data_IF_190154531682
#
_entry.id   IF_190154531682
#
_cell.length_a   1.000
_cell.length_b   1.000
_cell.length_c   1.000
_cell.angle_alpha   90.00
_cell.angle_beta   90.00
_cell.angle_gamma   90.00
#
_symmetry.space_group_name_H-M   'P 1'
#
loop_
_entity.id
_entity.type
_entity.pdbx_description
1 polymer ?
#
# COMPACT_ATOMS: atom_id res chain seq x y z
N UNK A 1 12.16 12.71 5.25
CA UNK A 1 11.56 11.76 4.93
C UNK A 1 11.40 11.85 2.93
N UNK A 2 11.52 10.48 2.99
CA UNK A 2 11.28 10.15 1.08
C UNK A 2 9.83 10.03 0.80
N UNK A 3 8.80 10.83 -0.17
CA UNK A 3 7.64 10.88 -0.52
C UNK A 3 7.41 10.63 -1.65
N UNK A 4 6.56 10.36 -2.19
CA UNK A 4 6.26 10.02 -3.66
C UNK A 4 4.19 10.15 -4.30
N UNK A 5 4.64 10.56 -5.29
CA UNK A 5 3.26 10.82 -5.90
C UNK A 5 2.88 9.59 -5.50
N UNK A 6 1.47 10.08 -5.16
CA UNK A 6 0.33 8.87 -4.56
C UNK A 6 -0.05 8.92 -5.92
N UNK A 7 -0.80 7.75 -5.84
CA UNK A 7 -1.69 6.75 -6.96
C UNK A 7 -2.50 5.84 -6.23
N UNK A 8 -3.40 5.63 -7.20
CA UNK A 8 -4.64 4.37 -7.17
C UNK A 8 -4.48 3.28 -6.43
N UNK A 9 -3.19 2.99 -6.13
CA UNK A 9 -2.74 1.92 -5.56
C UNK A 9 -2.36 1.88 -3.87
N UNK A 10 -2.10 3.68 -4.06
CA UNK A 10 -1.91 3.97 -2.19
C UNK A 10 -3.07 4.36 -1.44
N UNK A 11 -3.64 2.93 -1.13
CA UNK A 11 -4.67 3.03 -0.09
C UNK A 11 -4.49 2.80 1.23
N UNK A 12 -3.18 1.84 1.28
CA UNK A 12 -2.90 1.61 2.73
C UNK A 12 -1.81 1.98 3.19
N UNK A 13 -1.45 2.86 4.30
CA UNK A 13 -0.25 3.34 4.76
C UNK A 13 -0.36 5.23 5.00
N UNK A 14 -0.05 6.07 5.42
CA UNK A 14 0.01 7.65 5.31
C UNK A 14 0.18 8.42 4.42
N UNK A 15 -0.30 9.90 4.48
CA UNK A 15 0.34 10.46 3.50
C UNK A 15 0.55 11.72 4.51
N UNK A 16 1.54 12.56 3.94
CA UNK A 16 2.27 13.49 4.41
C UNK A 16 1.08 14.51 4.51
N UNK A 17 1.49 15.68 5.75
CA UNK A 17 0.75 17.10 5.65
C UNK A 17 1.53 17.98 6.30
N UNK A 18 0.81 19.32 6.32
CA UNK A 18 1.19 20.70 7.32
C UNK A 18 0.48 20.86 8.06
N UNK A 19 0.72 20.65 9.39
CA UNK A 19 -0.30 20.86 10.39
C UNK A 19 -0.51 22.42 10.31
N UNK A 20 -1.94 22.76 10.38
CA UNK A 20 -2.09 24.26 10.28
C UNK A 20 -1.92 25.30 11.31
N UNK A 21 -1.72 25.42 12.55
CA UNK A 21 -1.72 25.86 13.60
C UNK A 21 -0.18 26.19 13.93
N UNK A 22 0.78 25.24 14.04
CA UNK A 22 2.28 25.56 14.22
C UNK A 22 2.96 25.28 12.37
N UNK A 23 2.92 24.72 11.36
CA UNK A 23 3.25 24.87 10.49
C UNK A 23 4.36 23.20 10.32
N UNK A 24 4.24 22.06 11.04
CA UNK A 24 4.75 21.17 11.32
C UNK A 24 4.67 20.18 10.30
N UNK A 25 5.39 19.47 9.80
CA UNK A 25 5.26 18.54 8.71
C UNK A 25 5.00 17.07 10.05
N UNK A 26 4.04 16.91 9.23
CA UNK A 26 2.94 15.56 9.98
C UNK A 26 2.70 14.38 9.67
N UNK A 27 2.60 12.94 9.91
CA UNK A 27 2.14 12.06 9.07
C UNK A 27 0.61 11.74 9.73
N UNK A 28 -0.29 11.26 8.66
CA UNK A 28 -1.52 10.87 9.23
C UNK A 28 -1.78 9.48 7.91
N UNK A 29 -2.00 8.45 9.03
CA UNK A 29 -2.44 7.12 8.52
C UNK A 29 -3.86 7.18 8.40
N UNK A 30 -4.71 6.16 7.14
CA UNK A 30 -5.98 5.68 7.58
C UNK A 30 -6.47 5.33 8.79
N UNK A 31 -5.83 4.68 9.82
CA UNK A 31 -5.99 4.21 10.75
C UNK A 31 -6.12 5.60 12.10
N UNK A 32 -5.30 6.30 11.20
CA UNK A 32 -5.46 7.90 12.44
C UNK A 32 -6.47 8.56 12.31
N UNK A 33 -6.92 8.35 10.68
CA UNK A 33 -8.17 8.97 10.28
C UNK A 33 -9.69 9.01 11.17
N UNK A 34 -10.70 9.98 11.05
CA UNK A 34 -11.61 9.70 12.06
C UNK A 34 -12.61 9.24 10.71
N UNK A 35 -13.27 8.79 10.85
CA UNK A 35 -14.42 8.08 9.83
C UNK A 35 -15.27 8.77 8.44
N UNK A 36 -15.33 9.67 9.02
CA UNK A 36 -15.99 10.90 8.48
C UNK A 36 -14.73 11.33 7.45
N UNK A 37 -13.59 11.53 7.70
CA UNK A 37 -12.43 12.05 6.96
C UNK A 37 -11.89 11.17 5.66
N UNK A 38 -12.70 9.88 5.50
CA UNK A 38 -11.70 8.79 4.56
C UNK A 38 -11.73 9.30 3.52
N UNK A 39 -13.06 9.97 3.00
CA UNK A 39 -13.31 10.43 1.89
C UNK A 39 -12.25 11.60 1.19
N UNK A 40 -11.74 12.47 2.44
CA UNK A 40 -10.77 13.11 2.10
C UNK A 40 -9.42 12.71 2.05
N UNK A 41 -8.97 11.54 3.32
CA UNK A 41 -8.07 10.92 3.15
C UNK A 41 -7.46 10.47 1.92
N UNK A 42 -8.84 9.65 0.93
CA UNK A 42 -8.70 8.64 0.01
C UNK A 42 -8.30 10.14 -1.48
N UNK A 43 -8.93 10.95 -1.14
CA UNK A 43 -8.63 11.94 -2.33
C UNK A 43 -6.91 12.04 -2.94
N UNK A 44 -6.26 11.90 -3.77
CA UNK A 44 -5.01 11.81 -4.37
C UNK A 44 -5.02 13.42 -4.96
N UNK A 45 -5.79 13.86 -5.00
CA UNK A 45 -5.02 15.32 -5.82
C UNK A 45 -5.29 16.25 -4.09
N UNK A 46 -5.96 15.90 -3.09
CA UNK A 46 -5.73 17.30 -1.70
C UNK A 46 -4.69 16.33 -1.23
N UNK A 47 -4.33 15.05 -0.79
CA UNK A 47 -3.53 14.45 -0.72
C UNK A 47 -2.30 13.72 -1.25
N UNK A 48 -1.66 14.41 -2.29
CA UNK A 48 -0.80 14.35 -3.15
C UNK A 48 0.57 13.46 -2.61
N UNK A 49 0.99 13.22 -1.72
CA UNK A 49 2.24 12.88 -1.01
C UNK A 49 2.10 11.77 -0.28
N UNK A 50 2.82 10.36 -0.51
CA UNK A 50 2.60 8.96 -0.16
C UNK A 50 3.98 9.20 0.66
N UNK A 51 4.01 8.57 2.11
CA UNK A 51 5.30 8.22 2.37
C UNK A 51 5.10 6.75 2.48
N UNK A 52 6.60 7.03 1.54
CA UNK A 52 7.59 5.72 1.04
C UNK A 52 8.37 4.79 1.94
N UNK A 53 7.86 5.08 3.14
CA UNK A 53 9.02 4.77 4.92
C UNK A 53 10.42 4.50 4.29
N UNK A 54 10.72 4.92 3.51
CA UNK A 54 12.68 5.89 3.41
C UNK A 54 12.45 6.42 3.95
N UNK A 55 13.57 6.60 5.27
CA UNK A 55 13.58 7.47 6.28
C UNK A 55 15.04 7.49 6.03
N UNK A 56 15.52 8.94 6.45
CA UNK A 56 16.71 9.04 6.66
C UNK A 56 17.34 10.03 8.06
N UNK A 57 17.49 9.81 9.26
CA UNK A 57 17.90 10.29 10.40
C UNK A 57 19.04 10.55 10.95
N UNK A 58 19.16 11.59 11.30
CA UNK A 58 20.09 12.56 11.98
C UNK A 58 20.60 11.89 13.62
N UNK A 59 21.49 10.43 13.31
CA UNK A 59 21.62 9.45 14.69
C UNK A 59 22.15 10.14 15.89
N UNK A 60 22.68 11.42 15.99
CA UNK A 60 23.50 12.05 16.86
C UNK A 60 22.16 12.71 17.53
N UNK A 61 21.45 13.65 16.53
CA UNK A 61 19.88 14.31 17.30
C UNK A 61 19.02 12.94 17.66
N UNK A 62 18.85 11.95 17.15
CA UNK A 62 18.13 11.20 17.93
C UNK A 62 18.97 10.68 18.99
N UNK A 63 20.03 10.04 19.37
CA UNK A 63 20.47 10.05 20.56
C UNK A 63 20.47 11.22 21.78
N UNK A 64 20.33 12.04 21.18
CA UNK A 64 20.21 13.03 21.62
C UNK A 64 18.56 13.39 22.46
N UNK A 65 17.88 13.17 21.69
CA UNK A 65 16.22 13.55 21.77
C UNK A 65 16.29 12.40 22.72
N UNK A 66 16.16 11.21 22.99
CA UNK A 66 16.51 9.78 23.30
C UNK A 66 17.13 10.32 25.03
N UNK A 67 18.34 10.47 24.86
CA UNK A 67 19.02 10.94 26.63
C UNK A 67 17.89 12.29 27.41
N UNK A 68 17.51 13.18 26.60
CA UNK A 68 16.80 14.09 26.64
C UNK A 68 15.07 14.05 27.56
N UNK A 69 14.42 12.47 26.66
CA UNK A 69 13.16 12.47 27.18
C UNK A 69 13.26 10.88 27.42
N UNK A 70 14.42 10.55 28.10
CA UNK A 70 14.73 9.28 28.98
C UNK A 70 14.13 8.17 28.60
N UNK A 71 14.31 7.67 27.02
CA UNK A 71 14.84 6.46 26.59
C UNK A 71 13.38 6.51 25.58
N UNK A 72 12.28 7.65 26.01
CA UNK A 72 11.03 7.32 24.94
C UNK A 72 10.94 8.66 24.01
N UNK A 73 10.72 8.50 22.98
CA UNK A 73 10.11 9.45 21.99
C UNK A 73 8.54 9.48 21.88
N UNK A 74 8.28 10.85 21.83
CA UNK A 74 7.21 10.89 21.86
C UNK A 74 5.73 10.81 20.74
N UNK A 75 6.14 9.30 19.87
CA UNK A 75 5.35 8.85 19.10
C UNK A 75 4.36 9.24 19.09
N UNK A 76 2.76 9.95 18.26
CA UNK A 76 1.37 9.39 18.14
C UNK A 76 1.17 7.97 17.57
N UNK A 77 0.15 7.66 18.75
CA UNK A 77 -0.44 6.16 19.28
C UNK A 77 -1.02 6.18 17.89
N UNK A 78 -1.41 4.85 17.55
CA UNK A 78 -2.39 4.34 16.31
C UNK A 78 -2.99 3.33 17.33
N UNK A 79 -4.27 3.45 17.33
CA UNK A 79 -5.05 2.27 17.57
C UNK A 79 -5.90 2.21 16.96
N UNK A 80 -5.18 0.67 16.45
CA UNK A 80 -5.63 -0.38 14.96
C UNK A 80 -6.86 -1.61 15.89
N UNK A 81 -8.25 -1.67 15.59
CA UNK A 81 -9.26 -2.48 15.57
C UNK A 81 -8.85 -3.68 15.37
N UNK A 82 -8.77 -5.07 15.98
CA UNK A 82 -8.34 -6.38 15.23
C UNK A 82 -9.45 -7.41 15.52
N UNK A 83 -8.86 -8.50 15.55
CA UNK A 83 -8.90 -9.80 16.26
C UNK A 83 -8.07 -10.42 16.33
N UNK A 84 -7.50 -11.45 17.75
CA UNK A 84 -7.13 -11.81 18.00
C UNK A 84 -6.10 -12.51 17.40
N UNK A 85 -7.18 -13.20 16.62
CA UNK A 85 -6.48 -13.98 15.46
C UNK A 85 -7.01 -13.00 14.02
N UNK A 86 -6.25 -12.92 12.74
CA UNK A 86 -6.03 -12.52 11.75
C UNK A 86 -6.68 -13.04 10.82
N UNK A 87 -6.74 -14.30 11.08
CA UNK A 87 -7.36 -15.23 9.98
C UNK A 87 -8.67 -15.88 10.59
N UNK A 88 -9.36 -15.69 11.63
CA UNK A 88 -10.49 -15.76 12.21
C UNK A 88 -11.56 -14.91 12.76
N UNK A 89 -12.11 -14.27 11.58
CA UNK A 89 -13.11 -13.15 12.06
C UNK A 89 -13.92 -13.35 12.83
N UNK A 90 -14.20 -14.41 13.32
CA UNK A 90 -14.65 -14.39 14.54
C UNK A 90 -14.25 -14.63 16.16
N UNK A 91 -12.89 -14.29 15.88
CA UNK A 91 -12.11 -14.38 17.27
C UNK A 91 -12.40 -13.09 18.13
N UNK A 92 -11.63 -13.17 19.54
CA UNK A 92 -11.96 -12.42 20.02
C UNK A 92 -11.46 -10.33 19.78
N UNK A 93 -12.32 -9.61 19.43
CA UNK A 93 -12.25 -8.69 19.39
C UNK A 93 -10.54 -7.79 19.93
N UNK A 94 -9.62 -7.16 19.44
CA UNK A 94 -8.52 -6.96 20.32
C UNK A 94 -8.30 -5.29 19.62
N UNK A 95 -7.71 -4.34 20.68
CA UNK A 95 -6.79 -3.14 20.00
C UNK A 95 -5.29 -3.39 20.00
N UNK A 96 -4.76 -3.14 18.88
CA UNK A 96 -3.41 -2.72 18.69
C UNK A 96 -2.89 -1.71 19.10
N UNK A 97 -2.07 -1.55 19.55
CA UNK A 97 -1.55 -0.17 19.95
C UNK A 97 -0.26 0.00 19.42
N UNK A 98 0.19 0.70 18.51
CA UNK A 98 0.97 1.10 17.31
C UNK A 98 1.72 2.29 17.51
N UNK A 99 2.71 2.79 17.15
CA UNK A 99 3.10 3.34 16.46
C UNK A 99 4.00 3.61 15.38
N UNK A 100 4.02 4.72 14.22
CA UNK A 100 4.71 4.23 13.16
C UNK A 100 6.13 5.26 12.89
N UNK A 101 7.01 5.17 12.15
CA UNK A 101 8.27 5.43 12.57
C UNK A 101 8.47 6.77 11.42
N UNK A 102 7.97 6.43 10.87
CA UNK A 102 7.48 8.09 10.21
C UNK A 102 6.80 9.32 10.46
N UNK A 103 5.87 8.92 11.80
CA UNK A 103 5.51 10.16 12.40
C UNK A 103 6.36 10.48 13.66
N UNK A 104 7.97 10.17 13.52
CA UNK A 104 8.77 10.83 14.02
C UNK A 104 9.46 12.27 13.42
N UNK A 105 8.64 12.25 12.35
CA UNK A 105 8.98 13.57 11.45
C UNK A 105 8.15 14.59 12.34
N UNK A 106 6.78 14.75 13.38
CA UNK A 106 6.69 15.42 14.35
C UNK A 106 7.48 15.61 15.25
N UNK A 107 8.76 15.07 15.67
CA UNK A 107 9.06 15.00 16.81
C UNK A 107 10.73 15.91 16.79
N UNK A 108 10.97 16.12 15.39
CA UNK A 108 12.21 16.87 15.25
C UNK A 108 11.85 17.84 13.98
N UNK A 109 12.44 19.08 14.89
CA UNK A 109 12.14 20.25 14.00
C UNK A 109 12.76 20.26 13.35
N UNK A 110 12.10 20.55 12.05
CA UNK A 110 12.84 21.16 10.77
C UNK A 110 12.97 19.83 9.36
N UNK A 111 12.12 19.01 10.36
CA UNK A 111 11.73 17.03 9.49
C UNK A 111 11.72 17.57 8.14
N UNK A 112 11.85 17.19 7.30
CA UNK A 112 11.37 17.49 5.61
C UNK A 112 10.66 16.49 5.04
N UNK A 113 10.03 16.32 4.21
CA UNK A 113 9.37 15.57 3.22
C UNK A 113 10.46 15.86 2.06
N UNK A 114 10.95 14.81 1.26
CA UNK A 114 11.64 14.71 -0.02
C UNK A 114 10.73 14.07 -1.18
N UNK A 115 10.28 14.31 -2.20
CA UNK A 115 9.62 14.13 -3.38
C UNK A 115 10.69 13.31 -4.20
N UNK A 116 10.26 12.09 -4.32
CA UNK A 116 11.48 11.04 -5.14
C UNK A 116 11.01 10.48 -6.27
N UNK A 117 11.34 9.75 -7.04
CA UNK A 117 10.77 9.29 -8.29
C UNK A 117 10.17 7.82 -7.90
N UNK A 118 8.82 7.47 -8.56
CA UNK A 118 8.36 6.39 -8.22
C UNK A 118 8.88 4.69 -7.88
N UNK A 119 10.41 4.90 -8.60
CA UNK A 119 11.02 3.64 -8.80
C UNK A 119 11.58 3.56 -7.08
N UNK A 120 11.59 4.44 -6.26
CA UNK A 120 11.90 4.09 -4.71
C UNK A 120 11.30 3.58 -4.03
N UNK A 121 9.88 3.32 -4.20
CA UNK A 121 8.79 3.00 -3.70
C UNK A 121 7.75 1.90 -4.33
N UNK A 122 8.06 0.81 -4.40
CA UNK A 122 7.04 -0.22 -4.99
C UNK A 122 6.98 -0.63 -3.54
N UNK A 123 5.44 -0.65 -3.02
CA UNK A 123 5.08 -1.31 -1.69
C UNK A 123 4.26 -2.40 -2.23
N UNK A 124 4.22 -3.45 -1.27
CA UNK A 124 3.05 -4.29 -1.35
C UNK A 124 2.10 -4.62 -0.03
N UNK A 125 1.20 -4.05 0.27
CA UNK A 125 0.74 -4.29 1.26
C UNK A 125 -0.78 -5.02 1.29
N UNK A 126 -1.23 -5.13 -0.39
CA UNK A 126 -2.44 -6.35 -0.06
C UNK A 126 -1.85 -7.30 -1.76
N UNK A 127 -2.80 -8.23 -1.61
CA UNK A 127 -1.99 -9.20 -2.72
C UNK A 127 -3.22 -8.41 -3.88
N UNK A 128 -3.78 -7.28 -4.07
CA UNK A 128 -3.46 -6.31 -5.09
C UNK A 128 -1.95 -5.37 -5.35
N UNK A 129 -1.21 -5.68 -4.89
CA UNK A 129 0.26 -4.77 -5.53
C UNK A 129 1.05 -5.96 -5.49
N UNK A 130 0.91 -7.22 -4.85
CA UNK A 130 1.70 -8.48 -4.95
C UNK A 130 1.35 -8.75 -6.68
N UNK A 131 -0.38 -8.89 -7.22
CA UNK A 131 -0.41 -9.43 -8.37
C UNK A 131 0.18 -8.03 -9.47
N UNK A 132 0.67 -7.05 -8.84
CA UNK A 132 1.03 -6.21 -9.75
C UNK A 132 2.59 -6.48 -10.08
N UNK A 133 3.12 -6.63 -8.67
CA UNK A 133 4.70 -7.03 -8.61
C UNK A 133 4.95 -8.16 -9.25
N UNK A 134 4.54 -9.24 -9.11
CA UNK A 134 4.29 -10.47 -9.70
C UNK A 134 4.34 -11.09 -11.25
N UNK A 135 3.37 -9.87 -11.74
CA UNK A 135 3.15 -9.69 -13.60
C UNK A 135 4.33 -9.47 -14.29
N UNK A 136 4.24 -9.55 -15.70
CA UNK A 136 5.16 -8.75 -15.99
C UNK A 136 5.38 -6.96 -16.40
N UNK A 137 4.84 -6.60 -15.58
CA UNK A 137 5.26 -5.08 -15.17
C UNK A 137 6.21 -4.79 -14.53
N UNK A 138 7.15 -5.33 -14.02
CA UNK A 138 8.43 -5.63 -13.47
C UNK A 138 9.42 -6.55 -13.86
N UNK A 139 10.64 -5.69 -13.99
CA UNK A 139 11.64 -6.77 -13.96
C UNK A 139 13.09 -6.66 -13.39
N UNK A 140 13.86 -7.48 -13.19
CA UNK A 140 15.37 -7.60 -12.17
C UNK A 140 15.81 -7.15 -13.45
N UNK A 141 16.68 -5.86 -12.91
CA UNK A 141 18.08 -5.27 -13.44
C UNK A 141 19.28 -6.03 -12.89
N UNK A 142 20.21 -5.33 -13.90
CA UNK A 142 21.64 -6.20 -13.76
C UNK A 142 21.96 -5.80 -12.35
N UNK A 143 21.67 -5.04 -11.10
CA UNK A 143 21.48 -4.97 -9.54
C UNK A 143 20.60 -5.84 -8.62
N UNK A 144 19.82 -6.51 -9.68
CA UNK A 144 18.66 -7.23 -8.92
C UNK A 144 17.85 -6.47 -8.25
N UNK A 145 17.29 -4.97 -8.59
CA UNK A 145 16.37 -4.19 -8.33
C UNK A 145 15.45 -4.77 -9.27
N UNK A 146 13.69 -4.10 -8.12
CA UNK A 146 12.47 -4.38 -9.22
C UNK A 146 12.52 -3.08 -9.74
N UNK A 147 12.37 -3.33 -10.96
CA UNK A 147 12.48 -2.08 -11.91
C UNK A 147 10.70 -1.88 -12.67
N UNK A 148 10.29 -1.11 -12.74
CA UNK A 148 9.49 -1.29 -13.80
C UNK A 148 9.79 -0.79 -15.18
N UNK A 149 8.91 -1.93 -16.05
CA UNK A 149 9.58 -1.33 -17.78
C UNK A 149 8.25 -1.21 -18.15
N UNK A 150 7.27 -0.17 -17.66
CA UNK A 150 6.40 0.33 -18.46
C UNK A 150 5.90 1.63 -17.46
N UNK A 151 5.41 2.69 -18.12
CA UNK A 151 5.31 3.82 -17.58
C UNK A 151 3.72 3.88 -17.38
N UNK A 152 3.26 3.13 -17.15
CA UNK A 152 1.72 2.93 -16.14
C UNK A 152 1.45 1.93 -14.92
N UNK A 153 0.34 1.96 -14.11
CA UNK A 153 0.15 1.24 -12.77
C UNK A 153 -1.08 1.24 -13.07
N UNK A 154 -1.17 -0.21 -13.61
CA UNK A 154 -3.09 -0.86 -13.71
C UNK A 154 -3.62 -0.19 -12.27
N UNK A 155 -4.78 -0.08 -12.21
CA UNK A 155 -5.66 -0.42 -10.81
C UNK A 155 -6.00 -2.17 -10.83
N UNK A 156 -5.70 -2.39 -9.47
CA UNK A 156 -6.24 -3.92 -9.38
C UNK A 156 -6.61 -4.23 -8.16
N UNK A 157 -7.74 -4.64 -8.18
CA UNK A 157 -8.92 -5.21 -7.49
C UNK A 157 -9.38 -6.06 -7.41
N UNK A 158 -9.22 -7.37 -6.28
CA UNK A 158 -9.45 -8.68 -6.18
C UNK A 158 -9.99 -8.83 -5.24
N UNK A 159 -11.44 -9.21 -5.22
CA UNK A 159 -12.21 -9.89 -4.00
C UNK A 159 -11.76 -10.40 -2.68
N UNK A 160 -11.68 -9.58 -1.49
CA UNK A 160 -10.88 -9.82 -0.54
C UNK A 160 -11.76 -11.34 0.07
N UNK A 161 -12.29 -11.65 0.01
CA UNK A 161 -13.67 -12.63 0.47
C UNK A 161 -12.54 -14.13 -0.07
N UNK A 162 -11.77 -13.63 -1.35
CA UNK A 162 -11.29 -15.23 -1.96
C UNK A 162 -9.95 -14.62 -2.66
N UNK A 163 -9.29 -13.88 -2.05
CA UNK A 163 -8.09 -13.16 -2.96
C UNK A 163 -7.35 -12.52 -1.59
N UNK A 164 -7.88 -12.32 -0.20
CA UNK A 164 -7.25 -11.62 1.24
C UNK A 164 -5.73 -11.96 1.64
N UNK A 165 -5.63 -13.14 1.80
CA UNK A 165 -4.11 -14.35 2.15
C UNK A 165 -3.64 -14.47 1.52
N UNK A 166 -2.11 -14.69 2.05
CA UNK A 166 -1.42 -15.48 0.99
C UNK A 166 -1.90 -16.78 -0.01
N UNK A 167 -2.29 -17.55 1.27
CA UNK A 167 -2.46 -19.21 0.67
C UNK A 167 -3.52 -18.74 -0.83
N UNK A 168 -5.03 -18.33 -0.36
CA UNK A 168 -5.93 -17.51 -0.97
C UNK A 168 -5.69 -17.36 -2.28
N UNK A 169 -4.76 -16.38 -2.39
CA UNK A 169 -4.17 -15.70 -3.46
C UNK A 169 -3.36 -16.70 -4.34
N UNK A 170 -2.30 -17.26 -3.56
CA UNK A 170 -1.26 -18.70 -4.35
C UNK A 170 -2.15 -19.71 -4.60
N UNK A 171 -3.66 -19.66 -4.39
CA UNK A 171 -3.93 -21.09 -5.61
C UNK A 171 -4.52 -20.60 -6.33
N UNK A 172 -5.15 -19.72 -6.22
CA UNK A 172 -6.01 -18.67 -7.59
C UNK A 172 -4.75 -17.88 -8.68
N UNK A 173 -3.80 -17.78 -8.06
CA UNK A 173 -3.14 -17.24 -8.50
C UNK A 173 -1.54 -17.77 -8.95
N UNK A 174 -1.32 -19.13 -9.99
CA UNK A 174 0.01 -19.86 -9.96
C UNK A 174 0.47 -19.08 -10.19
N UNK A 175 0.23 -18.25 -11.79
CA UNK A 175 1.24 -17.20 -12.74
C UNK A 175 0.29 -15.85 -12.52
N UNK A 176 0.82 -15.21 -12.39
CA UNK A 176 0.50 -14.20 -12.43
C UNK A 176 0.20 -13.71 -14.05
N UNK A 177 -1.16 -13.23 -14.83
CA UNK A 177 -1.59 -12.88 -16.13
C UNK A 177 -0.15 -11.48 -16.16
N UNK A 178 -0.36 -11.60 -17.22
CA UNK A 178 0.31 -10.13 -18.25
C UNK A 178 -0.77 -9.30 -17.51
N UNK A 179 -0.06 -8.13 -17.22
CA UNK A 179 -0.62 -6.56 -17.14
C UNK A 179 -0.29 -5.30 -17.84
N UNK A 180 0.70 -5.91 -18.80
CA UNK A 180 1.47 -4.40 -19.08
C UNK A 180 0.56 -3.57 -20.37
N UNK A 181 -0.30 -4.35 -20.41
CA UNK A 181 -1.38 -3.59 -21.61
C UNK A 181 -2.70 -3.31 -20.36
N UNK A 182 -2.68 -3.19 -19.39
CA UNK A 182 -3.78 -3.69 -18.47
C UNK A 182 -3.96 -1.77 -17.70
N UNK A 183 -5.17 -1.26 -18.10
CA UNK A 183 -5.39 0.31 -16.96
C UNK A 183 -6.34 -0.41 -16.01
N UNK A 184 -6.81 -1.21 -15.99
CA UNK A 184 -7.51 -1.61 -14.34
C UNK A 184 -8.00 -3.63 -14.69
N UNK A 185 -7.75 -3.67 -13.62
CA UNK A 185 -8.45 -5.37 -13.63
C UNK A 185 -9.32 -5.34 -12.09
N UNK A 186 -10.43 -5.38 -11.93
CA UNK A 186 -11.56 -5.81 -11.09
C UNK A 186 -12.40 -7.45 -10.96
N UNK A 187 -11.69 -7.95 -9.90
CA UNK A 187 -12.43 -9.56 -9.83
C UNK A 187 -13.07 -9.63 -9.26
N UNK A 188 -14.14 -9.95 -9.85
CA UNK A 188 -15.33 -10.49 -7.94
C UNK A 188 -15.61 -11.93 -7.61
N UNK A 189 -15.39 -12.43 -6.95
CA UNK A 189 -16.20 -14.25 -7.37
C UNK A 189 -14.69 -15.05 -6.92
N UNK A 190 -14.88 -16.38 -7.19
CA UNK A 190 -14.08 -16.97 -7.13
C UNK A 190 -13.27 -17.56 -8.12
N UNK A 191 -12.34 -16.69 -8.65
CA UNK A 191 -11.56 -17.06 -9.88
C UNK A 191 -10.11 -17.04 -9.88
N UNK A 192 -9.62 -18.76 -10.98
CA UNK A 192 -8.47 -18.66 -10.55
C UNK A 192 -7.55 -18.70 -12.09
N UNK A 193 -6.44 -18.06 -12.07
CA UNK A 193 -6.08 -17.65 -13.37
C UNK A 193 -5.24 -18.65 -13.76
N UNK A 194 -5.47 -18.97 -15.26
CA UNK A 194 -4.83 -19.83 -16.12
C UNK A 194 -3.42 -19.29 -16.44
N UNK A 195 -2.13 -20.17 -16.79
CA UNK A 195 -1.17 -19.17 -17.34
C UNK A 195 -0.79 -18.26 -18.33
N UNK A 196 -2.39 -18.53 -19.05
CA UNK A 196 -2.35 -17.85 -20.59
C UNK A 196 -3.06 -16.79 -20.65
N UNK A 197 -3.57 -16.04 -19.40
CA UNK A 197 -4.13 -14.74 -19.17
C UNK A 197 -3.35 -13.66 -19.43
N UNK A 198 -4.07 -13.04 -19.98
CA UNK A 198 -3.90 -11.43 -20.34
C UNK A 198 -4.67 -10.64 -20.66
N UNK A 199 -4.16 -9.56 -19.64
CA UNK A 199 -5.98 -8.63 -19.48
C UNK A 199 -5.03 -7.39 -20.52
N UNK A 200 -5.88 -6.70 -21.60
CA UNK A 200 -6.17 -5.60 -22.01
C UNK A 200 -6.88 -4.64 -21.56
N UNK A 201 -6.49 -2.82 -21.32
CA UNK A 201 -7.80 -1.99 -21.37
C UNK A 201 -7.87 -2.29 -19.52
N UNK A 202 -9.52 -1.82 -19.81
CA UNK A 202 -10.53 -2.14 -18.35
C UNK A 202 -11.25 -3.17 -18.51
N UNK A 203 -10.83 -3.75 -17.31
CA UNK A 203 -11.42 -5.16 -16.86
C UNK A 203 -12.17 -5.42 -15.91
N UNK A 204 -13.61 -6.00 -15.66
CA UNK A 204 -14.27 -6.21 -14.86
C UNK A 204 -14.82 -7.76 -14.82
N UNK A 205 -14.32 -8.85 -14.13
CA UNK A 205 -14.83 -9.93 -14.15
C UNK A 205 -15.64 -10.36 -12.79
N UNK A 206 -17.11 -10.44 -13.18
CA UNK A 206 -18.06 -10.26 -12.39
C UNK A 206 -18.09 -11.89 -11.92
N UNK A 207 -18.40 -11.90 -10.59
CA UNK A 207 -18.93 -13.27 -9.77
C UNK A 207 -19.48 -14.81 -10.89
N UNK A 208 -20.47 -13.70 -11.75
CA UNK A 208 -21.13 -15.24 -12.27
C UNK A 208 -20.24 -15.94 -13.15
N UNK A 209 -20.60 -17.19 -13.00
CA UNK A 209 -19.60 -18.38 -13.41
C UNK A 209 -18.67 -18.55 -12.74
N UNK A 210 -18.38 -18.00 -11.47
CA UNK A 210 -17.41 -18.48 -10.57
C UNK A 210 -18.03 -19.52 -9.30
N UNK A 211 -17.57 -20.53 -8.96
CA UNK A 211 -15.61 -20.74 -9.01
C UNK A 211 -15.15 -21.15 -10.69
N UNK A 212 -14.50 -20.88 -10.69
CA UNK A 212 -13.88 -21.02 -12.53
C UNK A 212 -12.52 -20.79 -12.78
N UNK A 213 -12.01 -20.88 -13.91
CA UNK A 213 -10.79 -20.75 -14.04
C UNK A 213 -10.66 -19.76 -15.58
N UNK A 214 -10.10 -18.49 -15.50
CA UNK A 214 -9.93 -17.35 -16.63
C UNK A 214 -8.89 -17.91 -17.44
N UNK A 215 -8.76 -18.11 -19.00
CA UNK A 215 -7.69 -18.03 -19.80
C UNK A 215 -7.80 -17.14 -21.32
N UNK A 216 -6.74 -17.11 -21.70
CA UNK A 216 -7.05 -16.48 -23.00
C UNK A 216 -6.61 -14.79 -22.61
N UNK A 217 -6.63 -14.08 -23.77
CA UNK A 217 -7.15 -12.52 -23.42
C UNK A 217 -8.43 -11.88 -23.04
N UNK A 218 -8.07 -11.46 -21.58
CA UNK A 218 -9.08 -10.50 -21.51
C UNK A 218 -9.50 -9.46 -21.28
N UNK A 219 -10.61 -8.49 -22.38
CA UNK A 219 -10.38 -7.74 -22.44
C UNK A 219 -10.31 -6.46 -23.62
N UNK A 220 -10.49 -5.84 -24.63
CA UNK A 220 -10.22 -4.95 -25.55
C UNK A 220 -9.30 -4.37 -25.85
#
# INVERSE_FOLDING_TARGET
MEVCKRTVNDRKGGHAAIRAHDGQLVLRDLAMTAEEDHAHFANEDLHRYFNSNNLWIDLEALAAELRTHHGVLSLPLIRNAKTVDPADKTSTPVIQIETGMGTACEVFKGSVALEVPRSRFLPVKTTNELMLVRSDLYALDDNVELVSVVDHQPDVRLDADFYRTMADFDARVPVAPSLKRAKSLTVTGDWTFGDDVVITGDVDVAAEGSPGTLHGVLGA
#
